data_IF_878197127272
#
_entry.id   IF_878197127272
#
_cell.length_a   1.000
_cell.length_b   1.000
_cell.length_c   1.000
_cell.angle_alpha   90.00
_cell.angle_beta   90.00
_cell.angle_gamma   90.00
#
_symmetry.space_group_name_H-M   'P 1'
#
loop_
_entity.id
_entity.type
_entity.pdbx_description
1 polymer ?
#
# COMPACT_ATOMS: atom_id res chain seq x y z
N UNK A 1 49.35 9.51 -14.54
CA UNK A 1 48.57 8.56 -14.42
C UNK A 1 48.97 7.40 -14.02
N UNK A 2 48.19 7.26 -12.63
CA UNK A 2 48.50 6.10 -11.71
C UNK A 2 47.57 5.11 -11.32
N UNK A 3 47.65 3.90 -12.07
CA UNK A 3 46.62 2.87 -12.15
C UNK A 3 46.77 2.63 -10.32
N UNK A 4 45.55 2.60 -9.92
CA UNK A 4 45.56 1.89 -8.69
C UNK A 4 44.91 0.47 -8.78
N UNK A 5 45.91 -0.65 -8.47
CA UNK A 5 45.01 -2.00 -8.34
C UNK A 5 44.88 -2.28 -6.30
N UNK A 6 43.95 -2.48 -6.15
CA UNK A 6 43.13 -2.95 -5.06
C UNK A 6 43.06 -4.15 -4.78
N UNK A 7 43.55 -4.42 -3.61
CA UNK A 7 43.98 -5.66 -3.38
C UNK A 7 42.91 -6.67 -2.56
N UNK A 8 42.91 -7.77 -3.15
CA UNK A 8 41.85 -8.41 -2.52
C UNK A 8 42.63 -8.99 -1.29
N UNK A 9 41.44 -8.90 -0.01
CA UNK A 9 41.77 -9.56 0.95
C UNK A 9 40.51 -10.20 1.62
N UNK A 10 41.22 -11.57 1.68
CA UNK A 10 40.45 -13.14 1.56
C UNK A 10 40.93 -12.93 3.59
N UNK A 11 39.70 -13.09 4.26
CA UNK A 11 39.74 -12.90 5.62
C UNK A 11 39.28 -14.56 5.96
N UNK A 12 40.14 -15.67 5.98
CA UNK A 12 39.92 -17.38 6.92
C UNK A 12 39.53 -16.96 7.82
N UNK A 13 38.52 -17.19 8.49
CA UNK A 13 38.24 -17.85 9.80
C UNK A 13 38.04 -19.07 10.17
N UNK A 14 38.89 -20.25 11.37
CA UNK A 14 39.12 -21.06 11.77
C UNK A 14 38.35 -21.32 12.80
N UNK A 15 36.97 -21.98 13.19
CA UNK A 15 37.18 -22.99 14.64
C UNK A 15 36.99 -21.89 15.55
N UNK A 16 35.40 -22.67 16.23
CA UNK A 16 35.18 -22.92 17.42
C UNK A 16 33.45 -23.39 17.23
N UNK A 17 32.93 -23.94 18.27
CA UNK A 17 31.74 -24.83 17.91
C UNK A 17 30.22 -23.77 18.59
N UNK A 18 29.35 -24.71 18.57
CA UNK A 18 27.91 -24.52 18.66
C UNK A 18 27.20 -23.43 18.90
N UNK A 19 26.40 -23.48 17.59
CA UNK A 19 24.94 -22.75 17.62
C UNK A 19 24.80 -23.03 16.08
N UNK A 20 23.45 -23.84 16.21
CA UNK A 20 22.07 -24.35 14.58
C UNK A 20 22.65 -22.80 14.14
N UNK A 21 23.32 -21.41 13.74
CA UNK A 21 22.61 -20.30 12.90
C UNK A 21 22.81 -21.23 11.49
N UNK A 22 21.66 -21.24 10.82
CA UNK A 22 21.41 -21.22 9.94
C UNK A 22 21.98 -20.15 8.33
N UNK A 23 23.17 -20.33 8.36
CA UNK A 23 24.07 -19.30 7.79
C UNK A 23 23.20 -19.08 6.27
N UNK A 24 22.05 -18.53 6.43
CA UNK A 24 20.59 -18.77 4.69
C UNK A 24 21.88 -17.57 4.44
N UNK A 25 21.95 -17.91 2.71
CA UNK A 25 23.27 -17.44 1.96
C UNK A 25 21.84 -15.94 2.19
N UNK A 26 22.34 -14.25 2.64
CA UNK A 26 21.62 -13.72 2.75
C UNK A 26 21.19 -13.21 1.29
N UNK A 27 22.01 -13.46 0.41
CA UNK A 27 21.43 -13.02 -1.16
C UNK A 27 20.31 -13.87 -1.71
N UNK A 28 19.98 -15.24 -1.31
CA UNK A 28 18.95 -15.92 -1.88
C UNK A 28 17.35 -15.81 -1.16
N UNK A 29 17.39 -14.79 0.21
CA UNK A 29 16.19 -15.32 0.67
C UNK A 29 15.78 -14.09 1.13
N UNK A 30 14.31 -13.62 1.02
CA UNK A 30 13.88 -12.50 1.94
C UNK A 30 12.48 -12.85 2.66
N UNK A 31 12.46 -12.00 3.93
CA UNK A 31 11.61 -12.83 4.74
C UNK A 31 10.98 -11.36 5.03
N UNK A 32 9.33 -11.44 4.56
CA UNK A 32 8.60 -10.79 5.14
C UNK A 32 7.58 -10.90 5.99
N UNK A 33 7.02 -9.62 6.90
CA UNK A 33 6.68 -9.53 7.90
C UNK A 33 5.62 -9.40 8.21
N UNK A 34 4.52 -10.46 8.36
CA UNK A 34 3.26 -10.31 8.61
C UNK A 34 2.43 -10.11 9.98
N UNK A 35 1.34 -10.00 10.05
CA UNK A 35 0.65 -9.60 11.09
C UNK A 35 0.99 -10.28 12.65
N UNK A 36 0.90 -11.79 11.99
CA UNK A 36 0.71 -12.90 12.93
C UNK A 36 2.04 -13.93 12.39
N UNK A 37 2.74 -13.36 11.45
CA UNK A 37 3.69 -14.59 11.04
C UNK A 37 4.70 -14.64 10.45
N UNK A 38 5.67 -14.89 9.47
CA UNK A 38 7.23 -14.49 8.53
C UNK A 38 7.00 -15.49 7.43
N UNK A 39 6.73 -14.94 6.49
CA UNK A 39 6.71 -15.49 4.73
C UNK A 39 8.13 -15.23 4.19
N UNK A 40 8.41 -16.31 4.24
CA UNK A 40 10.35 -16.86 3.71
C UNK A 40 10.02 -16.90 2.38
N UNK A 41 10.48 -15.89 1.56
CA UNK A 41 10.85 -16.06 0.09
C UNK A 41 12.25 -16.32 -0.40
N UNK A 42 12.24 -17.31 -1.21
CA UNK A 42 13.56 -17.61 -1.60
C UNK A 42 13.62 -17.52 -3.57
N UNK A 43 14.85 -17.71 -3.84
CA UNK A 43 15.42 -17.49 -5.26
C UNK A 43 15.57 -18.94 -5.68
N UNK A 44 14.36 -19.66 -5.89
CA UNK A 44 14.61 -21.37 -6.26
C UNK A 44 14.79 -21.47 -7.62
N UNK A 45 15.21 -20.24 -8.24
CA UNK A 45 14.96 -20.34 -9.76
C UNK A 45 14.26 -20.61 -10.82
N UNK A 46 13.40 -21.09 -10.29
CA UNK A 46 11.72 -21.06 -11.06
C UNK A 46 11.80 -19.67 -11.20
N UNK A 47 10.65 -19.61 -12.42
CA UNK A 47 10.15 -17.87 -12.66
C UNK A 47 9.18 -17.25 -11.16
N UNK A 48 8.14 -18.45 -10.89
CA UNK A 48 7.69 -18.38 -9.85
C UNK A 48 8.42 -17.61 -8.47
N UNK A 49 9.28 -18.78 -8.02
CA UNK A 49 10.29 -18.26 -7.26
C UNK A 49 11.19 -17.01 -7.31
N UNK A 50 11.44 -16.61 -8.73
CA UNK A 50 12.12 -15.36 -9.15
C UNK A 50 11.15 -14.20 -8.68
N UNK A 51 9.66 -14.41 -9.35
CA UNK A 51 8.90 -13.81 -9.02
C UNK A 51 8.73 -12.91 -7.66
N UNK A 52 8.54 -14.22 -6.53
CA UNK A 52 8.13 -13.95 -4.93
C UNK A 52 8.96 -13.57 -4.37
N UNK A 53 10.69 -13.57 -4.84
CA UNK A 53 11.49 -13.04 -4.23
C UNK A 53 11.52 -11.72 -4.31
N UNK A 54 11.46 -11.25 -5.85
CA UNK A 54 11.59 -9.88 -6.37
C UNK A 54 10.53 -8.86 -5.90
N UNK A 55 9.39 -9.49 -5.39
CA UNK A 55 8.42 -8.41 -4.86
C UNK A 55 8.52 -8.63 -3.26
N UNK A 56 9.13 -9.90 -2.82
CA UNK A 56 9.22 -9.47 -1.67
C UNK A 56 10.38 -8.91 -1.00
N UNK A 57 11.31 -8.35 -1.61
CA UNK A 57 12.50 -7.61 -1.63
C UNK A 57 11.83 -5.86 -1.88
N UNK A 58 10.75 -6.00 -3.14
CA UNK A 58 10.30 -4.06 -2.94
C UNK A 58 9.35 -4.44 -2.28
N UNK A 59 8.29 -4.89 -1.51
CA UNK A 59 7.75 -4.95 -0.42
C UNK A 59 8.72 -5.00 0.93
N UNK A 60 9.58 -5.08 1.28
CA UNK A 60 10.13 -4.98 2.67
C UNK A 60 11.00 -3.32 2.26
N UNK A 61 10.86 -3.25 0.80
CA UNK A 61 11.95 -1.58 0.82
C UNK A 61 10.91 -1.06 1.20
N UNK A 62 9.50 -1.08 0.63
CA UNK A 62 8.30 -0.29 1.22
C UNK A 62 8.05 -0.55 2.89
N UNK A 63 8.23 -1.08 3.53
CA UNK A 63 8.15 -1.47 4.70
C UNK A 63 8.88 -0.11 5.40
N UNK A 64 10.08 -0.20 5.02
CA UNK A 64 11.00 0.85 5.47
C UNK A 64 10.61 2.17 5.24
N UNK A 65 10.17 2.32 4.15
CA UNK A 65 9.65 3.67 3.32
C UNK A 65 8.81 4.39 4.56
N UNK A 66 7.51 3.29 4.57
CA UNK A 66 6.46 3.41 5.48
C UNK A 66 6.60 3.56 6.72
N UNK A 67 8.04 3.38 7.87
CA UNK A 67 8.70 3.46 8.66
C UNK A 67 8.88 4.56 8.74
N UNK A 68 9.74 5.04 7.96
CA UNK A 68 10.44 6.63 8.31
C UNK A 68 9.77 7.50 8.03
N UNK A 69 8.64 7.54 7.06
CA UNK A 69 7.40 8.49 6.99
C UNK A 69 6.52 8.65 8.53
N UNK A 70 6.73 7.19 9.25
CA UNK A 70 5.46 7.68 10.49
C UNK A 70 6.39 8.42 11.60
N UNK A 71 8.13 7.90 11.54
CA UNK A 71 8.56 8.58 12.56
C UNK A 71 8.83 10.21 11.62
N UNK A 72 8.61 10.60 10.48
CA UNK A 72 8.93 12.10 10.77
C UNK A 72 7.22 12.15 10.79
N UNK A 73 6.41 11.45 10.78
CA UNK A 73 5.04 12.15 11.14
C UNK A 73 4.56 12.53 12.94
N UNK A 74 5.30 11.51 13.15
CA UNK A 74 5.45 11.32 14.62
C UNK A 74 5.84 12.62 15.31
N UNK A 75 7.37 13.00 14.47
CA UNK A 75 8.13 14.16 15.28
C UNK A 75 7.77 15.17 14.34
N UNK A 76 6.32 15.54 13.77
CA UNK A 76 5.35 16.69 13.80
C UNK A 76 4.86 17.15 15.36
N UNK A 77 5.19 18.76 15.47
CA UNK A 77 4.69 19.62 16.50
C UNK A 77 3.25 19.02 16.62
N UNK A 78 2.66 18.59 17.15
CA UNK A 78 0.99 18.88 17.44
C UNK A 78 1.08 20.18 18.08
N UNK A 79 0.79 21.36 18.06
CA UNK A 79 0.79 22.20 18.81
C UNK A 79 -0.81 22.48 19.71
N UNK A 80 -0.57 21.73 21.14
CA UNK A 80 -2.07 21.90 21.54
C UNK A 80 -2.74 23.09 21.10
N UNK A 81 -4.16 23.22 21.05
CA UNK A 81 -5.41 24.00 20.69
C UNK A 81 -4.90 24.58 21.86
N UNK A 82 -4.79 26.46 22.31
CA UNK A 82 -4.63 27.56 23.13
C UNK A 82 -6.60 27.01 23.44
N UNK A 83 -6.59 27.17 24.59
CA UNK A 83 -7.57 26.69 25.44
C UNK A 83 -8.87 28.04 24.87
N UNK A 84 -10.12 27.67 25.20
CA UNK A 84 -11.21 28.60 24.74
C UNK A 84 -11.17 29.73 25.25
N UNK A 85 -10.44 31.12 25.05
CA UNK A 85 -10.64 32.10 25.70
C UNK A 85 -12.01 32.83 25.02
N UNK A 86 -12.66 32.84 25.97
CA UNK A 86 -13.60 33.94 26.27
C UNK A 86 -14.36 34.83 25.09
N UNK A 87 -15.24 34.79 24.29
CA UNK A 87 -15.72 36.09 24.33
C UNK A 87 -15.68 36.99 23.61
N UNK A 88 -14.71 37.18 22.38
CA UNK A 88 -14.05 38.25 22.08
C UNK A 88 -14.96 37.77 20.12
N UNK A 89 -16.09 38.40 19.57
CA UNK A 89 -17.16 38.10 18.10
C UNK A 89 -16.56 38.81 16.97
N UNK A 90 -14.69 39.21 17.03
CA UNK A 90 -14.24 39.89 15.85
C UNK A 90 -12.84 39.54 15.39
N UNK A 91 -12.38 38.58 16.29
CA UNK A 91 -10.97 38.37 15.68
C UNK A 91 -10.92 37.20 14.48
N UNK A 92 -10.33 37.26 13.94
CA UNK A 92 -9.95 36.32 12.39
C UNK A 92 -9.13 35.07 13.28
N UNK A 93 -10.43 33.83 12.90
CA UNK A 93 -9.66 32.63 13.72
C UNK A 93 -8.33 32.18 12.74
N UNK A 94 -7.43 32.06 14.21
CA UNK A 94 -5.93 31.53 13.56
C UNK A 94 -5.94 30.05 13.31
N UNK A 95 -4.95 29.13 13.03
CA UNK A 95 -5.47 27.95 11.59
C UNK A 95 -5.79 26.93 11.35
N UNK A 96 -6.71 27.00 11.05
CA UNK A 96 -7.37 25.40 10.61
C UNK A 96 -6.54 24.66 10.15
N UNK A 97 -5.47 25.04 8.95
CA UNK A 97 -4.70 24.25 8.12
C UNK A 97 -3.44 23.33 8.25
N UNK A 98 -3.81 23.13 10.03
CA UNK A 98 -2.40 22.52 10.99
C UNK A 98 -2.88 21.54 11.26
N UNK A 99 -4.48 21.25 11.06
CA UNK A 99 -4.87 19.91 11.66
C UNK A 99 -5.37 19.27 10.40
N UNK A 100 -5.44 19.94 9.31
CA UNK A 100 -5.97 18.97 8.14
C UNK A 100 -4.57 18.28 7.71
N UNK A 101 -3.67 19.03 7.04
CA UNK A 101 -2.65 18.63 6.81
C UNK A 101 -2.02 17.14 7.64
N UNK A 102 -1.94 17.09 9.05
CA UNK A 102 -2.25 16.22 9.85
C UNK A 102 -2.20 14.76 9.46
N UNK A 103 -4.30 15.00 9.47
CA UNK A 103 -5.42 14.08 8.71
C UNK A 103 -5.15 13.83 7.21
N UNK A 104 -4.25 14.48 6.63
CA UNK A 104 -4.08 14.21 5.21
C UNK A 104 -3.24 13.39 5.27
N UNK A 105 -1.66 13.23 6.53
CA UNK A 105 -0.87 12.45 6.85
C UNK A 105 -1.14 10.91 7.15
N UNK A 106 -2.12 11.06 7.94
CA UNK A 106 -2.72 9.68 8.59
C UNK A 106 -3.84 8.90 7.23
N UNK A 107 -4.20 9.47 6.47
CA UNK A 107 -4.80 9.34 5.43
C UNK A 107 -4.03 8.20 4.74
N UNK A 108 -3.04 8.91 3.82
CA UNK A 108 -2.69 9.03 3.06
C UNK A 108 -1.37 7.58 3.50
N UNK A 109 -0.67 7.50 4.88
CA UNK A 109 -0.49 6.24 6.19
C UNK A 109 -1.27 5.40 5.32
N UNK A 110 -2.56 5.32 6.18
CA UNK A 110 -3.56 4.16 6.19
C UNK A 110 -3.80 3.56 4.39
N UNK A 111 -3.61 4.64 3.62
CA UNK A 111 -3.70 3.94 2.31
C UNK A 111 -2.64 3.24 2.28
N UNK A 112 -1.58 3.78 2.79
CA UNK A 112 -0.18 2.57 2.09
C UNK A 112 -0.16 1.42 3.05
N UNK A 113 -0.48 1.73 4.85
CA UNK A 113 -0.11 0.59 5.37
C UNK A 113 -1.16 -0.44 4.66
N UNK A 114 -2.26 -0.56 4.21
CA UNK A 114 -3.37 -1.22 3.50
C UNK A 114 -3.18 -1.59 2.62
N UNK A 115 -2.07 -1.11 1.48
CA UNK A 115 -2.15 -1.73 0.08
C UNK A 115 -0.59 -2.50 0.18
N UNK A 116 0.08 -2.23 1.45
CA UNK A 116 1.29 -2.98 2.08
C UNK A 116 0.75 -4.32 3.00
N UNK A 117 -0.24 -4.24 3.71
CA UNK A 117 -0.73 -5.38 4.37
C UNK A 117 -1.26 -6.53 2.89
N UNK A 118 -1.93 -6.00 2.03
CA UNK A 118 -2.83 -6.41 0.48
C UNK A 118 -1.15 -7.17 0.02
N UNK A 119 -0.86 -6.51 -0.33
CA UNK A 119 0.52 -7.00 -0.94
C UNK A 119 0.99 -8.10 -0.27
N UNK A 120 1.28 -8.15 0.75
CA UNK A 120 1.30 -9.35 1.79
C UNK A 120 0.96 -10.43 2.23
N UNK A 121 -0.21 -10.42 1.57
CA UNK A 121 -1.38 -11.19 1.89
C UNK A 121 -1.58 -11.90 0.29
N UNK A 122 -0.94 -11.09 -0.56
CA UNK A 122 -1.01 -11.89 -1.74
C UNK A 122 -0.32 -12.63 -2.16
N UNK A 123 1.19 -12.23 -1.69
CA UNK A 123 2.36 -13.02 -1.36
C UNK A 123 2.23 -14.19 -1.02
N UNK A 124 1.98 -14.23 -0.08
CA UNK A 124 1.27 -15.28 0.74
C UNK A 124 0.58 -16.40 -0.16
N UNK A 125 -0.52 -15.94 -0.40
CA UNK A 125 -1.18 -16.71 -1.45
C UNK A 125 -0.65 -17.46 -2.60
N UNK A 126 0.46 -16.44 -3.28
CA UNK A 126 1.25 -16.96 -4.52
C UNK A 126 2.37 -17.61 -4.00
N UNK A 127 2.57 -17.39 -2.81
CA UNK A 127 3.34 -18.93 -2.15
C UNK A 127 2.81 -19.92 -2.20
N UNK A 128 1.62 -19.64 -1.50
CA UNK A 128 0.88 -21.25 -0.92
C UNK A 128 0.65 -22.11 -2.40
N UNK A 129 0.11 -21.07 -3.37
CA UNK A 129 0.10 -21.88 -4.73
C UNK A 129 0.79 -22.34 -5.55
N UNK A 130 2.39 -21.78 -5.13
CA UNK A 130 3.37 -22.46 -5.82
C UNK A 130 4.12 -23.62 -5.26
N UNK A 131 3.76 -23.84 -4.17
CA UNK A 131 4.86 -24.56 -3.68
C UNK A 131 3.91 -25.66 -2.90
N UNK A 132 2.21 -25.56 -3.17
CA UNK A 132 1.06 -26.13 -2.74
C UNK A 132 0.99 -27.60 -3.63
N UNK A 133 0.28 -28.50 -3.90
CA UNK A 133 0.04 -29.14 -4.94
C UNK A 133 -1.60 -28.74 -5.26
N UNK A 134 -1.81 -27.50 -4.74
CA UNK A 134 -3.11 -26.58 -5.32
C UNK A 134 -3.78 -26.56 -6.85
N UNK A 135 -4.74 -26.19 -6.84
CA UNK A 135 -5.16 -26.35 -8.34
C UNK A 135 -5.42 -24.43 -8.00
N UNK A 136 -4.68 -23.56 -9.60
CA UNK A 136 -4.55 -22.36 -9.65
C UNK A 136 -3.83 -22.16 -9.80
N UNK A 137 -3.40 -20.73 -10.33
CA UNK A 137 -2.07 -20.19 -11.04
C UNK A 137 -1.49 -19.62 -9.98
N UNK A 138 -0.55 -18.86 -9.46
CA UNK A 138 0.12 -18.04 -8.65
C UNK A 138 0.34 -16.68 -9.20
N UNK A 139 0.12 -16.51 -11.08
CA UNK A 139 0.43 -15.50 -11.42
C UNK A 139 -0.52 -14.18 -11.09
N UNK A 140 -2.08 -14.68 -10.84
CA UNK A 140 -2.89 -13.40 -10.63
C UNK A 140 -2.81 -12.97 -9.27
N UNK A 141 -2.64 -13.48 -8.53
CA UNK A 141 -1.79 -13.25 -6.50
C UNK A 141 -0.24 -12.20 -6.98
N UNK A 142 0.34 -12.80 -7.50
CA UNK A 142 1.70 -12.04 -8.21
C UNK A 142 1.50 -10.37 -8.72
N UNK A 143 0.58 -10.68 -9.41
CA UNK A 143 -0.18 -9.72 -10.76
C UNK A 143 -0.49 -8.36 -9.13
N UNK A 144 -1.96 -8.47 -8.71
CA UNK A 144 -2.59 -8.16 -7.20
C UNK A 144 -0.96 -8.05 -6.37
N UNK A 145 0.00 -8.65 -6.06
CA UNK A 145 0.45 -8.30 -5.12
C UNK A 145 1.47 -7.21 -5.78
N UNK A 146 1.81 -7.25 -6.61
CA UNK A 146 3.06 -6.04 -7.60
C UNK A 146 2.16 -4.94 -7.36
N UNK A 147 0.60 -4.70 -8.31
CA UNK A 147 -0.62 -3.87 -8.39
C UNK A 147 -0.15 -2.62 -6.83
N UNK A 148 -0.42 -3.57 -5.34
CA UNK A 148 -0.63 -2.79 -3.96
C UNK A 148 0.38 -2.37 -4.09
N UNK A 149 1.73 -2.89 -4.35
CA UNK A 149 3.08 -2.83 -3.64
C UNK A 149 2.95 -1.12 -4.55
N UNK A 150 3.18 -0.91 -6.57
CA UNK A 150 3.11 0.19 -6.71
C UNK A 150 1.92 0.78 -6.22
N UNK A 151 0.26 0.79 -6.19
CA UNK A 151 -0.28 1.69 -5.41
C UNK A 151 0.34 2.19 -4.30
N UNK A 152 0.80 1.79 -3.34
CA UNK A 152 1.35 2.16 -1.88
C UNK A 152 2.87 2.95 -2.21
N UNK A 153 3.47 2.84 -3.44
CA UNK A 153 4.90 3.66 -3.80
C UNK A 153 4.30 5.01 -4.71
N UNK A 154 3.71 4.95 -5.49
CA UNK A 154 2.76 5.70 -5.95
C UNK A 154 2.19 6.45 -4.68
N UNK A 155 2.04 6.38 -3.74
CA UNK A 155 1.28 7.14 -3.05
C UNK A 155 2.49 7.77 -1.92
N UNK A 156 3.74 7.56 -1.99
CA UNK A 156 4.84 7.82 -1.66
C UNK A 156 5.85 9.19 -2.28
N UNK A 157 5.54 8.66 -3.50
CA UNK A 157 6.26 9.41 -4.73
C UNK A 157 5.93 11.02 -4.94
N UNK A 158 4.46 10.71 -4.82
CA UNK A 158 3.40 11.74 -5.12
C UNK A 158 3.38 13.02 -4.29
N UNK A 159 3.81 14.24 -4.26
CA UNK A 159 3.35 15.24 -3.40
C UNK A 159 2.16 15.24 -2.27
N UNK A 160 2.28 15.49 -1.32
CA UNK A 160 1.26 14.87 -0.43
C UNK A 160 -0.05 15.76 -0.62
N UNK A 161 -1.59 15.29 -0.90
CA UNK A 161 -2.59 15.79 -1.39
C UNK A 161 -2.33 17.40 -0.39
N UNK A 162 -3.23 18.07 -0.97
CA UNK A 162 -3.15 19.54 -0.91
C UNK A 162 -5.03 19.80 -0.05
N UNK A 163 -5.69 18.48 0.01
CA UNK A 163 -7.41 18.30 0.77
C UNK A 163 -7.11 17.21 0.68
N UNK A 164 -8.06 16.84 1.80
CA UNK A 164 -8.38 15.76 2.29
C UNK A 164 -9.57 14.87 1.83
N UNK A 165 -10.02 15.51 0.91
CA UNK A 165 -11.51 15.25 -0.12
C UNK A 165 -10.99 15.18 -1.23
N UNK A 166 -10.55 14.71 -2.26
CA UNK A 166 -10.55 14.64 -3.76
C UNK A 166 -11.66 14.62 -4.58
N UNK A 167 -12.26 15.87 -5.56
CA UNK A 167 -13.09 15.85 -6.47
C UNK A 167 -12.62 14.50 -7.75
N UNK A 168 -13.60 13.63 -7.07
CA UNK A 168 -13.64 12.15 -8.63
C UNK A 168 -14.68 12.39 -9.58
N UNK A 169 -14.15 12.22 -10.86
CA UNK A 169 -14.33 11.23 -12.10
C UNK A 169 -14.20 10.12 -12.60
N UNK A 170 -14.99 9.12 -11.52
CA UNK A 170 -14.69 7.92 -12.40
C UNK A 170 -16.32 7.15 -12.98
N UNK A 171 -15.71 6.95 -13.92
CA UNK A 171 -16.67 6.34 -15.16
C UNK A 171 -16.75 4.89 -15.37
N UNK A 172 -17.49 4.26 -15.99
CA UNK A 172 -17.50 3.11 -16.47
C UNK A 172 -16.87 2.52 -18.00
N UNK A 173 -16.66 2.20 -18.54
CA UNK A 173 -16.81 1.13 -20.00
C UNK A 173 -17.73 0.79 -20.46
N UNK A 174 -18.69 0.70 -19.54
CA UNK A 174 -19.89 0.02 -20.06
C UNK A 174 -21.07 1.26 -19.71
N UNK A 175 -21.94 1.09 -20.37
CA UNK A 175 -23.02 1.67 -20.40
C UNK A 175 -24.26 1.42 -20.78
N UNK A 176 -25.59 1.67 -20.06
CA UNK A 176 -25.91 2.28 -18.65
C UNK A 176 -25.15 1.90 -17.53
N UNK A 177 -24.79 2.05 -16.87
CA UNK A 177 -23.72 1.91 -15.30
C UNK A 177 -24.18 2.98 -14.25
N UNK A 178 -25.06 2.02 -13.25
CA UNK A 178 -24.95 2.54 -11.97
C UNK A 178 -23.93 2.18 -11.14
N UNK A 179 -22.83 3.07 -10.65
CA UNK A 179 -21.55 2.92 -9.74
C UNK A 179 -21.81 3.36 -8.48
N UNK A 180 -21.48 2.11 -7.42
CA UNK A 180 -21.56 2.31 -6.20
C UNK A 180 -20.22 2.09 -5.55
N UNK A 181 -20.00 2.55 -4.36
CA UNK A 181 -18.23 2.17 -3.72
C UNK A 181 -18.90 2.46 -2.21
N UNK A 182 -18.07 1.50 -1.81
CA UNK A 182 -17.30 1.45 -0.10
C UNK A 182 -16.69 1.52 0.60
N UNK A 183 -16.00 1.97 1.54
CA UNK A 183 -14.46 1.71 1.90
C UNK A 183 -14.00 0.28 1.55
N UNK A 184 -12.85 -0.12 1.35
CA UNK A 184 -12.40 -1.17 1.49
C UNK A 184 -12.13 -1.77 2.52
N UNK A 185 -11.96 -1.66 3.48
CA UNK A 185 -12.23 -2.18 4.83
C UNK A 185 -13.26 -2.84 5.05
N UNK A 186 -14.46 -1.99 4.74
CA UNK A 186 -15.91 -2.36 4.78
C UNK A 186 -16.60 -3.62 4.16
N UNK A 187 -15.88 -3.35 2.89
CA UNK A 187 -16.23 -4.53 2.17
C UNK A 187 -15.53 -6.10 2.18
N UNK A 188 -14.46 -6.11 2.57
CA UNK A 188 -13.38 -6.85 3.32
C UNK A 188 -14.21 -7.55 5.09
N UNK A 189 -14.76 -6.67 5.63
CA UNK A 189 -15.64 -7.01 6.58
C UNK A 189 -16.84 -7.93 6.27
N UNK A 190 -17.41 -8.05 5.36
CA UNK A 190 -18.85 -8.66 4.81
C UNK A 190 -19.72 -7.32 4.81
N UNK A 191 -19.45 -5.96 4.48
CA UNK A 191 -20.16 -4.60 5.00
C UNK A 191 -20.70 -4.46 3.50
N UNK A 192 -22.33 -4.66 3.90
CA UNK A 192 -23.37 -4.32 2.63
C UNK A 192 -23.86 -2.78 2.26
N UNK A 193 -23.36 -1.92 2.78
CA UNK A 193 -23.66 -0.41 2.86
C UNK A 193 -22.90 0.46 1.39
N UNK A 194 -23.49 -0.21 0.52
CA UNK A 194 -22.77 0.46 -0.85
C UNK A 194 -23.44 2.36 -0.97
N UNK A 195 -22.49 3.14 -1.43
CA UNK A 195 -23.14 4.74 -1.13
C UNK A 195 -23.17 4.60 -3.17
N UNK A 196 -24.51 5.41 -3.31
CA UNK A 196 -24.41 5.47 -4.62
C UNK A 196 -23.47 6.62 -5.03
N UNK A 197 -22.59 6.33 -6.71
CA UNK A 197 -21.74 7.67 -6.71
C UNK A 197 -22.32 8.13 -7.82
N UNK A 198 -21.91 9.72 -7.55
CA UNK A 198 -22.40 10.54 -8.70
C UNK A 198 -21.02 11.49 -9.53
N UNK A 199 -20.69 11.54 -10.44
CA UNK A 199 -19.64 11.85 -10.84
C UNK A 199 -19.54 13.69 -10.38
N UNK A 200 -18.31 13.86 -10.21
CA UNK A 200 -17.85 15.05 -8.96
C UNK A 200 -17.95 15.07 -8.09
N UNK A 201 -18.55 14.03 -7.40
CA UNK A 201 -18.25 13.85 -6.02
C UNK A 201 -16.74 13.73 -5.23
N UNK A 202 -17.21 14.16 -3.94
CA UNK A 202 -16.13 14.70 -3.24
C UNK A 202 -15.38 13.17 -2.06
N UNK A 203 -14.95 12.06 -2.67
CA UNK A 203 -14.24 11.40 -1.51
C UNK A 203 -13.11 11.28 -0.82
N UNK A 204 -13.13 11.26 0.28
CA UNK A 204 -11.78 11.20 1.42
C UNK A 204 -10.72 10.08 0.67
N UNK A 205 -9.63 10.79 1.21
CA UNK A 205 -8.15 9.75 0.56
C UNK A 205 -8.84 8.92 0.91
N UNK A 206 -8.33 7.61 0.31
CA UNK A 206 -8.78 6.03 1.01
C UNK A 206 -8.59 5.25 -0.49
N UNK A 207 -8.65 3.75 0.09
CA UNK A 207 -9.09 2.63 -0.51
C UNK A 207 -10.44 2.32 -0.65
N UNK A 208 -11.11 2.06 -1.75
CA UNK A 208 -12.54 1.91 -2.67
C UNK A 208 -12.57 0.63 -2.67
N UNK A 209 -14.00 -0.21 -2.81
CA UNK A 209 -14.44 -0.91 -3.44
C UNK A 209 -15.37 -0.36 -4.05
N UNK A 210 -15.13 -0.46 -5.95
CA UNK A 210 -16.44 0.25 -6.61
C UNK A 210 -17.24 -0.83 -7.04
N UNK A 211 -18.70 -0.67 -7.03
CA UNK A 211 -19.43 -1.89 -7.97
C UNK A 211 -20.04 -0.82 -8.78
N UNK A 212 -19.81 -1.79 -10.13
CA UNK A 212 -20.53 -1.15 -11.36
C UNK A 212 -21.62 -2.46 -11.72
N UNK A 213 -22.67 -2.13 -11.56
CA UNK A 213 -23.95 -2.67 -11.92
C UNK A 213 -24.60 -2.17 -13.43
N UNK A 214 -25.20 -3.29 -14.32
CA UNK A 214 -25.81 -2.72 -15.55
C UNK A 214 -26.46 -3.92 -15.84
N UNK A 215 -27.29 -4.12 -17.05
CA UNK A 215 -28.44 -5.52 -17.12
C UNK A 215 -28.23 -6.42 -17.36
N UNK A 216 -26.94 -6.53 -17.82
CA UNK A 216 -26.58 -7.97 -17.48
C UNK A 216 -25.11 -8.17 -16.79
N UNK A 217 -24.68 -7.73 -15.98
CA UNK A 217 -23.38 -7.76 -15.10
C UNK A 217 -23.07 -6.80 -13.87
N UNK A 218 -22.26 -7.34 -13.00
CA UNK A 218 -22.02 -7.04 -11.84
C UNK A 218 -20.55 -7.38 -11.90
N UNK A 219 -19.68 -6.19 -11.51
CA UNK A 219 -18.00 -6.18 -11.46
C UNK A 219 -17.72 -4.88 -10.34
N UNK A 220 -16.49 -6.11 -9.72
CA UNK A 220 -16.30 -5.05 -8.57
C UNK A 220 -14.43 -4.93 -8.90
N UNK A 221 -14.19 -2.97 -8.76
CA UNK A 221 -12.98 -2.78 -9.14
C UNK A 221 -12.69 -2.36 -7.62
N UNK A 222 -11.37 -2.44 -7.28
CA UNK A 222 -10.77 -1.94 -6.27
C UNK A 222 -9.95 -0.21 -6.82
N UNK A 223 -10.28 0.96 -6.08
CA UNK A 223 -9.75 1.76 -6.55
C UNK A 223 -9.23 2.58 -5.54
N UNK A 224 -7.81 3.39 -5.39
CA UNK A 224 -7.39 4.12 -4.78
C UNK A 224 -7.02 5.78 -5.06
N UNK A 225 -7.95 6.18 -3.94
CA UNK A 225 -8.08 7.79 -4.00
C UNK A 225 -6.86 8.64 -3.23
N UNK A 226 -5.74 9.45 -4.40
CA UNK A 226 -5.16 10.03 -3.46
C UNK A 226 -4.79 11.46 -3.97
N UNK A 227 -5.65 11.86 -5.17
CA UNK A 227 -5.42 13.25 -5.83
C UNK A 227 -6.04 13.81 -6.06
N UNK A 228 -6.53 15.55 -6.05
CA UNK A 228 -7.39 16.22 -6.38
C UNK A 228 -7.11 17.00 -7.64
N UNK A 229 -8.15 16.47 -9.18
CA UNK A 229 -8.64 16.30 -9.29
C UNK A 229 -8.87 14.54 -9.45
N UNK A 230 -9.15 13.89 -8.99
CA UNK A 230 -8.95 12.25 -9.13
C UNK A 230 -10.08 11.48 -10.54
N UNK A 231 -9.22 11.20 -10.98
CA UNK A 231 -9.94 10.49 -12.50
C UNK A 231 -9.72 9.43 -12.79
N UNK A 232 -10.58 8.21 -12.97
CA UNK A 232 -10.45 7.14 -13.71
C UNK A 232 -11.55 6.27 -14.26
N UNK A 233 -11.21 5.17 -14.78
CA UNK A 233 -12.16 4.39 -15.76
C UNK A 233 -12.14 3.48 -15.31
N UNK A 234 -13.12 2.66 -14.70
CA UNK A 234 -13.48 1.23 -14.56
C UNK A 234 -13.64 0.08 -15.77
N UNK A 235 -12.88 -0.69 -15.56
CA UNK A 235 -13.15 -1.82 -16.40
C UNK A 235 -13.68 -3.12 -16.20
N UNK A 236 -13.86 -4.01 -16.98
CA UNK A 236 -14.31 -5.60 -16.77
C UNK A 236 -13.02 -6.23 -16.77
N UNK A 237 -12.80 -6.97 -16.18
CA UNK A 237 -11.35 -7.37 -16.11
C UNK A 237 -11.67 -8.87 -16.87
#
# INVERSE_FOLDING_TARGET
>A
MPRITLIVTLALFVGGEVGAQTNIDETRTVIVELDNDKLILENDGTENGKRLYALGRELRALDEDIRQLKEQADMMPVTPSPPPESNNKNAPKPPTVKNENIEILHSVLAVMEQNRADAAEELREAWKLSNSRSWGSPAEHLESAQDNIQSARGALDKSMPSSLYCRTKIQSTREPSNIHYMPEGDFRSGGEDWVSYTVGAKIKIGNYRFRVSGDDAVFDQKVTILQDPFVHVIQPL
#
